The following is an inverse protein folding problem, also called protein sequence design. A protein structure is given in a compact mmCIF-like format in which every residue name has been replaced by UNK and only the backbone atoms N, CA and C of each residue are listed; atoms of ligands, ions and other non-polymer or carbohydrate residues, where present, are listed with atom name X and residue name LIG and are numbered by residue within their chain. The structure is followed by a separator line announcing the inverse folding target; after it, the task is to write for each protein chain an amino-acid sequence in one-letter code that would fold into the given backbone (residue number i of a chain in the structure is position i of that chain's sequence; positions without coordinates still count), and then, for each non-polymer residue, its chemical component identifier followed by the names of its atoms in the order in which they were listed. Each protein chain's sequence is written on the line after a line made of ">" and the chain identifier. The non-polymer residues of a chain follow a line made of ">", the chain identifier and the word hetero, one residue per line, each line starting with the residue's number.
data_IF_193392695483
#
_entry.id   IF_193392695483
#
_cell.length_a   1.000
_cell.length_b   1.000
_cell.length_c   1.000
_cell.angle_alpha   90.00
_cell.angle_beta   90.00
_cell.angle_gamma   90.00
#
_symmetry.space_group_name_H-M   'P 1'
#
loop_
_entity.id
_entity.type
_entity.pdbx_description
1 polymer ?
#
# COMPACT_ATOMS: atom_id res chain seq x y z
N UNK A 1 9.58 16.28 -16.33
CA UNK A 1 9.27 16.38 -14.23
C UNK A 1 7.96 15.97 -14.50
N UNK A 2 7.92 14.58 -13.33
CA UNK A 2 6.34 14.07 -12.95
C UNK A 2 5.62 14.98 -12.10
N UNK A 3 4.65 14.86 -12.55
CA UNK A 3 3.57 15.73 -11.41
C UNK A 3 2.94 15.17 -10.32
N UNK A 4 2.42 15.93 -9.33
CA UNK A 4 2.32 15.44 -8.15
C UNK A 4 1.15 14.04 -8.09
N UNK A 5 0.01 14.43 -8.97
CA UNK A 5 -1.13 13.57 -9.55
C UNK A 5 -0.87 12.38 -10.50
N UNK A 6 0.50 12.33 -11.27
CA UNK A 6 0.71 11.19 -11.75
C UNK A 6 1.91 10.42 -11.27
N UNK A 7 2.42 11.13 -10.27
CA UNK A 7 3.80 10.31 -8.77
C UNK A 7 2.17 9.94 -8.21
N UNK A 8 1.15 9.96 -7.75
CA UNK A 8 -0.08 9.25 -6.90
C UNK A 8 -0.54 8.29 -7.56
N UNK A 9 -1.01 8.85 -8.97
CA UNK A 9 -1.32 7.21 -9.74
C UNK A 9 -0.16 6.56 -10.30
N UNK A 10 1.07 6.26 -10.40
CA UNK A 10 2.03 5.62 -10.70
C UNK A 10 2.06 4.85 -8.85
N UNK A 11 1.70 5.61 -7.52
CA UNK A 11 2.06 4.80 -6.36
C UNK A 11 0.83 3.73 -6.86
N UNK A 12 -0.38 4.40 -7.05
CA UNK A 12 -1.53 3.25 -7.00
C UNK A 12 -0.94 2.36 -7.81
N UNK A 13 -0.87 2.69 -8.86
CA UNK A 13 -0.65 1.31 -10.25
C UNK A 13 0.60 0.43 -9.59
N UNK A 14 1.48 0.98 -8.89
CA UNK A 14 2.47 -0.13 -8.15
C UNK A 14 1.76 -1.01 -6.81
N UNK A 15 0.89 -0.78 -6.87
CA UNK A 15 -0.26 -1.44 -6.09
C UNK A 15 -0.89 -2.90 -6.19
N UNK A 16 -1.77 -2.42 -7.76
CA UNK A 16 -1.74 -3.54 -8.72
C UNK A 16 -1.08 -4.17 -9.65
N UNK A 17 -0.23 -3.44 -10.24
CA UNK A 17 0.27 -3.95 -11.13
C UNK A 17 2.06 -4.08 -10.62
N UNK A 18 3.35 -4.44 -11.38
CA UNK A 18 4.56 -3.81 -11.20
C UNK A 18 4.47 -2.90 -12.01
N UNK A 19 5.19 -2.03 -11.48
CA UNK A 19 5.53 -0.38 -12.31
C UNK A 19 7.02 -1.26 -13.34
N UNK A 20 7.14 -0.25 -14.72
CA UNK A 20 8.22 -0.78 -15.31
C UNK A 20 9.78 0.32 -14.76
N UNK A 21 10.88 -0.43 -15.01
CA UNK A 21 12.22 0.68 -14.65
C UNK A 21 12.02 1.90 -14.46
N UNK A 22 11.18 2.25 -16.03
CA UNK A 22 11.50 3.50 -16.33
C UNK A 22 10.45 4.45 -15.05
N UNK A 23 9.26 4.00 -15.21
CA UNK A 23 8.12 4.68 -14.09
C UNK A 23 8.78 4.30 -12.77
N UNK A 24 9.33 3.06 -12.07
CA UNK A 24 10.23 3.71 -10.68
C UNK A 24 11.15 4.62 -10.80
N UNK A 25 12.05 4.84 -11.81
CA UNK A 25 13.08 5.57 -11.18
C UNK A 25 12.24 7.06 -11.51
N UNK A 26 11.26 7.07 -12.57
CA UNK A 26 10.86 8.97 -12.44
C UNK A 26 9.47 9.01 -11.02
N UNK A 27 9.28 7.97 -10.63
CA UNK A 27 8.86 8.23 -9.04
C UNK A 27 9.74 8.42 -7.76
N UNK A 28 11.33 7.41 -8.25
CA UNK A 28 11.68 7.74 -7.13
C UNK A 28 12.17 9.24 -7.57
N UNK A 29 12.82 9.46 -8.44
CA UNK A 29 13.37 11.24 -8.44
C UNK A 29 12.32 11.89 -8.07
N UNK A 30 10.93 11.57 -8.35
CA UNK A 30 10.17 13.18 -8.10
C UNK A 30 10.06 13.07 -6.09
N UNK A 31 9.98 11.27 -5.54
CA UNK A 31 9.80 11.60 -4.50
C UNK A 31 11.63 12.00 -3.46
N UNK A 32 12.24 11.98 -3.85
CA UNK A 32 13.31 13.29 -3.76
C UNK A 32 13.20 14.65 -2.94
N UNK A 33 12.40 14.85 -4.05
CA UNK A 33 12.50 16.75 -4.01
C UNK A 33 10.79 17.14 -3.76
N UNK A 34 9.47 16.16 -3.53
CA UNK A 34 8.45 15.92 -2.74
C UNK A 34 8.12 15.66 -1.57
N UNK A 35 7.99 15.94 -0.77
CA UNK A 35 7.62 15.51 0.49
C UNK A 35 6.56 15.32 0.78
N UNK A 36 5.22 15.90 -0.20
CA UNK A 36 3.89 15.30 0.48
C UNK A 36 3.29 13.86 -0.48
N UNK A 37 4.24 13.57 -1.48
CA UNK A 37 4.29 12.38 -2.21
C UNK A 37 5.29 11.08 -1.84
N UNK A 38 6.48 11.62 -1.11
CA UNK A 38 7.04 11.05 0.08
C UNK A 38 6.44 10.44 1.24
N UNK A 39 5.71 11.03 2.01
CA UNK A 39 4.37 10.58 2.88
C UNK A 39 3.56 9.74 2.47
N UNK A 40 2.92 10.13 1.11
CA UNK A 40 1.84 9.45 0.92
C UNK A 40 2.20 7.83 0.24
N UNK A 41 3.31 7.44 -0.71
CA UNK A 41 4.22 6.57 -0.69
C UNK A 41 3.96 5.38 0.40
N UNK A 42 4.77 5.64 1.86
CA UNK A 42 4.81 5.36 3.03
C UNK A 42 3.77 5.16 3.66
N UNK A 43 2.58 5.68 3.63
CA UNK A 43 1.34 5.54 4.04
C UNK A 43 0.45 4.45 3.17
N UNK A 44 1.03 4.57 1.53
CA UNK A 44 0.27 3.28 1.07
C UNK A 44 0.97 1.99 1.16
N UNK A 45 2.66 1.95 1.59
CA UNK A 45 3.20 0.79 1.83
C UNK A 45 2.48 0.13 3.45
N UNK A 46 2.39 1.21 3.97
CA UNK A 46 1.69 0.55 5.25
C UNK A 46 0.45 0.14 5.06
N UNK A 47 -0.09 0.47 4.70
CA UNK A 47 -1.46 0.08 4.47
C UNK A 47 -1.37 -1.41 3.76
N UNK A 48 -0.98 -1.34 3.40
CA UNK A 48 -0.99 -2.82 2.69
C UNK A 48 -0.27 -4.01 3.29
N UNK A 49 0.77 -3.42 4.90
CA UNK A 49 1.51 -4.60 5.31
C UNK A 49 0.66 -4.84 6.32
N UNK A 50 -0.32 -3.92 6.87
CA UNK A 50 -1.55 -3.71 7.32
C UNK A 50 -2.48 -5.16 7.02
N UNK A 51 -2.84 -4.45 6.08
CA UNK A 51 -3.70 -5.68 5.03
C UNK A 51 -3.20 -7.08 4.96
N UNK A 52 -2.23 -7.22 4.06
CA UNK A 52 -0.95 -8.36 4.56
C UNK A 52 -1.40 -9.20 5.92
N UNK A 53 -1.18 -8.78 6.91
CA UNK A 53 -1.27 -8.64 8.15
C UNK A 53 -2.29 -9.65 8.79
N UNK A 54 -3.18 -8.70 8.47
CA UNK A 54 -4.85 -9.29 8.48
C UNK A 54 -5.15 -10.17 7.78
N UNK A 55 -4.53 -10.39 6.69
CA UNK A 55 -5.23 -11.80 5.22
C UNK A 55 -4.20 -12.76 6.24
N UNK A 56 -3.55 -12.99 7.10
CA UNK A 56 -2.50 -13.83 7.17
C UNK A 56 -3.03 -13.98 8.63
N UNK A 57 -3.64 -13.72 9.76
CA UNK A 57 -4.11 -13.58 10.89
C UNK A 57 -3.50 -13.44 12.15
N UNK A 58 -1.95 -12.67 11.10
CA UNK A 58 -1.24 -11.96 12.15
C UNK A 58 -1.59 -11.04 13.22
N UNK A 59 -2.71 -10.71 13.47
CA UNK A 59 -3.35 -9.67 14.07
C UNK A 59 -4.30 -10.21 15.20
N UNK A 60 -4.61 -11.21 16.20
CA UNK A 60 -4.73 -11.35 16.80
C UNK A 60 -4.72 -10.70 18.35
N UNK A 61 -5.44 -9.91 18.81
CA UNK A 61 -5.47 -9.22 19.69
C UNK A 61 -6.55 -10.42 21.25
N UNK A 62 -6.15 -11.33 21.74
CA UNK A 62 -6.50 -12.61 22.42
C UNK A 62 -8.29 -11.95 22.34
N UNK A 63 -8.98 -13.37 21.90
CA UNK A 63 -10.08 -13.97 21.96
C UNK A 63 -11.19 -13.64 23.03
N UNK A 64 -12.74 -13.97 22.11
CA UNK A 64 -13.46 -14.03 22.42
C UNK A 64 -14.03 -15.19 21.90
N UNK A 65 -14.47 -16.17 22.72
CA UNK A 65 -15.53 -17.35 21.42
C UNK A 65 -16.78 -16.84 21.63
N UNK A 66 -17.55 -17.94 20.84
CA UNK A 66 -19.36 -17.41 20.69
C UNK A 66 -19.77 -16.67 19.61
N UNK A 67 -20.31 -16.89 18.24
CA UNK A 67 -21.41 -18.45 18.26
C UNK A 67 -21.52 -18.63 16.86
N UNK A 68 -21.29 -19.68 16.76
CA UNK A 68 -21.87 -20.18 15.73
C UNK A 68 -22.81 -19.96 14.54
N UNK A 69 -22.89 -19.84 13.47
CA UNK A 69 -24.09 -20.37 12.57
C UNK A 69 -22.75 -20.38 10.95
N UNK A 70 -22.75 -22.10 10.24
CA UNK A 70 -23.81 -23.55 10.54
C UNK A 70 -24.03 -22.89 8.82
N UNK A 71 -23.43 -23.76 7.91
CA UNK A 71 -24.23 -24.12 6.25
C UNK A 71 -23.31 -25.01 5.24
N UNK A 72 -23.36 -26.60 6.03
CA UNK A 72 -23.30 -27.72 4.79
C UNK A 72 -22.99 -28.80 5.64
#
# INVERSE_FOLDING_TARGET
>A
MLTCRNATRLMSENQDRKLTLAERLSLQMHLLFCAGCRNFDAQMRALRRLLRGYARGENEPGESPDAKHGGN
#
